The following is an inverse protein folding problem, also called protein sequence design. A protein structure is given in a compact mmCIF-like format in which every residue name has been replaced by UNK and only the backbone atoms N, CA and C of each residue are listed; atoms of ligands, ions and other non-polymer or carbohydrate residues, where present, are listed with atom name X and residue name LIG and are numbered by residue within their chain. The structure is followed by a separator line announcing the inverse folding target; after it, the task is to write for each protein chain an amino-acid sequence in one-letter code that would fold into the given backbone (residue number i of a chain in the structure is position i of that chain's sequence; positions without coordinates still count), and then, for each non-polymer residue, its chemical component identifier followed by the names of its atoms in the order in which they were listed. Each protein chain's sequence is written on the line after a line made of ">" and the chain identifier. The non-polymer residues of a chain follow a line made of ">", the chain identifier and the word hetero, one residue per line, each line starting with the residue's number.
data_IF_253733583700
#
_entry.id   IF_253733583700
#
_cell.length_a   1.000
_cell.length_b   1.000
_cell.length_c   1.000
_cell.angle_alpha   90.00
_cell.angle_beta   90.00
_cell.angle_gamma   90.00
#
_symmetry.space_group_name_H-M   'P 1'
#
loop_
_entity.id
_entity.type
_entity.pdbx_description
1 polymer ?
#
# COMPACT_ATOMS: atom_id res chain seq x y z
N UNK A 1 17.14 4.91 -4.88
CA UNK A 1 17.35 3.85 -5.83
C UNK A 1 16.56 3.95 -7.10
N UNK A 2 16.92 3.86 -8.10
CA UNK A 2 16.06 3.73 -9.38
C UNK A 2 15.51 2.19 -10.20
N UNK A 3 14.57 1.80 -10.65
CA UNK A 3 14.01 1.05 -10.80
C UNK A 3 14.06 1.05 -12.52
N UNK A 4 14.10 2.18 -13.00
CA UNK A 4 13.27 1.76 -14.29
C UNK A 4 13.88 0.98 -15.21
N UNK A 5 15.12 0.77 -15.99
CA UNK A 5 15.66 -0.74 -16.00
C UNK A 5 15.36 -2.09 -15.25
N UNK A 6 14.82 -2.30 -14.10
CA UNK A 6 14.73 -3.54 -13.56
C UNK A 6 12.82 -3.85 -13.51
N UNK A 7 12.26 -2.62 -14.31
CA UNK A 7 10.41 -3.47 -14.40
C UNK A 7 10.02 -4.89 -14.83
N UNK A 8 10.58 -5.31 -15.36
CA UNK A 8 10.48 -6.36 -16.31
C UNK A 8 10.72 -7.70 -15.13
N UNK A 9 11.94 -7.15 -14.33
CA UNK A 9 12.33 -8.24 -13.15
C UNK A 9 11.24 -8.12 -12.38
N UNK A 10 10.67 -7.08 -11.96
CA UNK A 10 9.50 -6.81 -11.05
C UNK A 10 8.70 -7.53 -11.78
N UNK A 11 8.15 -7.33 -12.46
CA UNK A 11 7.18 -8.38 -13.39
C UNK A 11 7.26 -9.81 -12.90
N UNK A 12 8.56 -10.07 -13.88
CA UNK A 12 8.68 -12.02 -13.54
C UNK A 12 8.54 -12.00 -12.23
N UNK A 13 9.28 -11.49 -11.26
CA UNK A 13 8.80 -11.25 -9.35
C UNK A 13 7.10 -12.15 -8.82
N UNK A 14 6.45 -10.60 -9.50
CA UNK A 14 5.26 -10.46 -9.35
C UNK A 14 4.26 -11.99 -10.18
N UNK A 15 4.55 -12.30 -11.02
CA UNK A 15 3.82 -12.96 -11.65
C UNK A 15 4.34 -14.79 -11.43
N UNK A 16 5.48 -15.13 -10.67
CA UNK A 16 5.97 -16.25 -10.54
C UNK A 16 6.26 -16.74 -9.00
N UNK A 17 6.55 -15.57 -8.82
CA UNK A 17 7.18 -16.05 -6.75
C UNK A 17 7.06 -14.75 -5.74
N UNK A 18 5.66 -14.58 -5.81
CA UNK A 18 5.20 -13.47 -5.01
C UNK A 18 5.37 -13.94 -3.55
N UNK A 19 6.71 -13.01 -2.57
CA UNK A 19 6.72 -13.28 -1.50
C UNK A 19 5.71 -13.59 -0.33
N UNK A 20 4.56 -12.91 -0.71
CA UNK A 20 3.50 -12.95 0.19
C UNK A 20 3.55 -12.88 1.47
N UNK A 21 2.74 -14.39 1.81
CA UNK A 21 3.25 -14.29 3.73
C UNK A 21 4.52 -14.77 3.96
N UNK A 22 5.27 -14.72 3.74
CA UNK A 22 6.73 -14.94 4.04
C UNK A 22 7.31 -13.23 4.43
N UNK A 23 6.85 -12.32 3.27
CA UNK A 23 6.56 -11.29 3.69
C UNK A 23 5.95 -10.52 4.88
N UNK A 24 4.77 -10.46 4.35
CA UNK A 24 3.39 -10.51 5.60
C UNK A 24 3.83 -10.44 6.85
N UNK A 25 4.33 -12.06 7.10
CA UNK A 25 4.04 -12.62 8.81
C UNK A 25 5.27 -11.56 9.74
N UNK A 26 5.93 -11.10 9.16
CA UNK A 26 7.39 -9.84 9.99
C UNK A 26 6.99 -8.64 10.29
N UNK A 27 5.23 -8.39 9.78
CA UNK A 27 4.42 -7.08 9.78
C UNK A 27 3.12 -7.80 10.61
N UNK A 28 2.51 -8.76 10.67
CA UNK A 28 1.70 -8.81 11.79
C UNK A 28 2.18 -8.81 13.49
N UNK A 29 1.47 -7.86 13.97
CA UNK A 29 0.99 -7.54 15.45
C UNK A 29 1.12 -8.75 16.25
N UNK A 30 0.54 -10.33 15.90
CA UNK A 30 1.41 -11.53 16.40
C UNK A 30 1.60 -12.43 15.70
N UNK A 31 2.81 -12.71 15.91
CA UNK A 31 3.61 -13.53 15.54
C UNK A 31 2.76 -14.92 15.32
N UNK A 32 3.18 -15.78 14.11
CA UNK A 32 2.78 -16.83 13.53
C UNK A 32 1.07 -16.75 13.29
N UNK A 33 0.12 -15.43 13.27
CA UNK A 33 -1.17 -15.34 12.99
C UNK A 33 -1.20 -15.46 11.82
N UNK A 34 -2.09 -16.37 11.10
CA UNK A 34 -2.54 -16.17 9.97
C UNK A 34 -4.13 -15.46 9.52
N UNK A 35 -4.02 -14.48 9.16
CA UNK A 35 -5.20 -13.44 9.16
C UNK A 35 -5.69 -14.26 7.69
N UNK A 36 -6.82 -15.01 8.05
CA UNK A 36 -7.43 -15.42 6.61
C UNK A 36 -8.97 -15.11 6.72
N UNK A 37 -9.40 -14.36 5.66
CA UNK A 37 -11.03 -14.39 5.57
C UNK A 37 -11.64 -15.53 6.04
N UNK A 38 -12.67 -15.69 6.57
CA UNK A 38 -13.51 -16.80 7.15
C UNK A 38 -14.19 -16.95 5.45
N UNK A 39 -14.38 -18.08 4.42
CA UNK A 39 -14.67 -18.39 3.49
C UNK A 39 -15.79 -17.75 3.02
N UNK A 40 -16.97 -16.75 3.38
CA UNK A 40 -17.96 -16.61 2.67
C UNK A 40 -18.26 -15.32 3.09
N UNK A 41 -17.37 -14.45 4.28
CA UNK A 41 -18.03 -12.92 4.58
C UNK A 41 -17.72 -11.89 4.77
N UNK A 42 -16.48 -11.51 3.72
CA UNK A 42 -15.68 -10.51 3.43
C UNK A 42 -16.21 -9.35 2.40
N UNK A 43 -15.33 -8.42 2.72
CA UNK A 43 -15.53 -7.56 1.47
C UNK A 43 -14.72 -7.06 0.96
N UNK A 44 -14.99 -6.99 -0.55
CA UNK A 44 -13.30 -6.67 -1.45
C UNK A 44 -13.46 -5.40 -1.56
N UNK A 45 -11.91 -5.02 -1.28
CA UNK A 45 -10.95 -3.91 -1.55
C UNK A 45 -10.04 -3.55 -2.44
N UNK A 46 -9.41 -2.76 -3.32
CA UNK A 46 -8.16 -2.70 -4.05
C UNK A 46 -7.48 -1.32 -3.97
N UNK A 47 -6.39 -1.68 -4.14
CA UNK A 47 -5.60 -0.36 -3.97
C UNK A 47 -3.90 -0.19 -4.81
N UNK A 48 -3.84 1.05 -5.04
CA UNK A 48 -3.22 1.32 -5.75
C UNK A 48 -1.44 1.83 -5.50
N UNK A 49 -0.58 1.03 -5.56
CA UNK A 49 1.11 0.98 -4.92
C UNK A 49 1.51 1.66 -6.75
N UNK A 50 1.70 3.24 -6.42
CA UNK A 50 2.10 4.28 -7.62
C UNK A 50 3.65 4.36 -6.79
N UNK A 51 4.48 3.83 -7.91
CA UNK A 51 6.08 4.31 -8.11
C UNK A 51 6.18 4.91 -9.06
N UNK A 52 6.93 6.17 -8.44
CA UNK A 52 7.29 7.25 -9.49
C UNK A 52 8.41 7.69 -9.73
N UNK A 53 9.63 8.64 -10.31
CA UNK A 53 10.75 9.00 -10.21
C UNK A 53 10.65 10.72 -9.56
N UNK A 54 11.34 11.10 -9.13
CA UNK A 54 11.38 12.64 -8.54
C UNK A 54 12.51 13.30 -9.66
N UNK A 55 12.66 14.67 -9.68
CA UNK A 55 13.92 15.07 -10.16
C UNK A 55 15.16 14.45 -10.46
N UNK A 56 15.57 13.75 -9.36
CA UNK A 56 16.79 13.33 -9.40
C UNK A 56 16.72 11.78 -9.65
N UNK A 57 15.78 11.38 -10.44
CA UNK A 57 15.14 9.80 -10.59
C UNK A 57 15.68 9.20 -9.43
N UNK A 58 15.05 9.41 -8.36
CA UNK A 58 15.24 8.26 -7.23
C UNK A 58 13.84 8.13 -7.32
N UNK A 59 13.34 6.84 -7.21
CA UNK A 59 12.37 6.14 -7.51
C UNK A 59 11.43 6.11 -6.14
N UNK A 60 10.12 6.72 -5.72
CA UNK A 60 9.49 7.01 -4.52
C UNK A 60 7.99 6.44 -4.80
N UNK A 61 7.43 5.80 -3.73
CA UNK A 61 6.27 5.29 -3.76
C UNK A 61 5.26 5.99 -3.42
N UNK A 62 4.22 6.47 -3.63
CA UNK A 62 2.84 7.66 -3.59
C UNK A 62 2.27 6.69 -2.35
N UNK A 63 1.79 7.58 -1.42
CA UNK A 63 1.04 7.30 -0.15
C UNK A 63 0.01 8.43 0.36
N UNK A 64 -0.99 8.45 0.66
CA UNK A 64 -2.07 9.18 1.39
C UNK A 64 -2.58 9.04 2.65
N UNK A 65 -2.83 9.80 3.38
CA UNK A 65 -3.03 10.11 4.71
C UNK A 65 -4.79 10.19 5.02
N UNK A 66 -5.13 9.38 5.34
CA UNK A 66 -7.00 9.42 6.06
C UNK A 66 -6.98 10.99 6.73
N UNK A 67 -7.87 11.67 6.50
CA UNK A 67 -8.53 12.71 7.90
C UNK A 67 -8.55 11.66 8.85
N UNK A 68 -8.78 12.15 10.10
CA UNK A 68 -8.99 11.59 11.33
C UNK A 68 -10.75 12.10 11.45
N UNK A 69 -11.49 11.09 11.55
CA UNK A 69 -13.10 10.16 11.63
C UNK A 69 -12.75 9.51 12.81
N UNK A 70 -14.15 9.32 12.85
CA UNK A 70 -14.77 8.25 13.93
C UNK A 70 -14.67 6.84 13.15
N UNK A 71 -13.96 5.44 13.12
CA UNK A 71 -13.55 4.76 12.56
C UNK A 71 -12.36 3.79 12.71
N UNK A 72 -12.83 3.00 11.89
CA UNK A 72 -10.60 2.24 11.67
C UNK A 72 -10.27 3.43 10.89
N UNK A 73 -9.20 3.00 10.48
CA UNK A 73 -7.94 3.54 9.61
C UNK A 73 -8.06 5.07 9.89
N UNK A 74 -8.96 5.56 10.48
CA UNK A 74 -8.86 7.35 10.77
C UNK A 74 -7.50 7.41 11.31
N UNK A 75 -6.54 8.59 10.68
CA UNK A 75 -5.35 8.96 10.37
C UNK A 75 -4.34 8.22 9.85
N UNK A 76 -4.74 7.32 9.53
CA UNK A 76 -3.73 6.24 8.62
C UNK A 76 -3.07 5.97 7.77
N UNK A 77 -2.03 5.90 7.39
CA UNK A 77 -1.29 6.45 6.22
C UNK A 77 -1.69 4.73 5.35
N UNK A 78 -1.69 5.23 4.10
CA UNK A 78 -2.60 4.14 2.90
C UNK A 78 -1.97 4.31 1.52
N UNK A 79 -2.16 3.39 0.73
CA UNK A 79 -2.33 4.01 -0.67
C UNK A 79 -3.75 4.26 -1.18
N UNK A 80 -3.90 4.95 -2.39
CA UNK A 80 -5.00 5.38 -2.53
C UNK A 80 -5.70 3.86 -3.39
N UNK A 81 -7.17 4.06 -2.66
CA UNK A 81 -7.68 2.87 -2.86
C UNK A 81 -9.00 3.05 -2.14
N UNK A 82 -9.98 1.75 -2.33
CA UNK A 82 -11.26 2.03 -1.69
C UNK A 82 -11.97 0.48 -1.81
N UNK A 83 -13.15 0.19 -1.76
CA UNK A 83 -14.12 -0.30 -1.53
C UNK A 83 -15.02 -0.92 -3.28
N UNK A 84 -14.87 -2.65 -3.06
CA UNK A 84 -15.13 -2.42 -4.33
C UNK A 84 -16.92 -2.25 -4.48
N UNK A 85 -17.40 -1.52 -5.28
CA UNK A 85 -18.79 -1.47 -5.95
C UNK A 85 -19.21 -2.13 -6.83
N UNK A 86 -20.66 -1.88 -6.82
CA UNK A 86 -21.03 -2.31 -7.97
C UNK A 86 -21.26 -2.73 -9.14
N UNK A 87 -20.75 -0.62 -9.28
CA UNK A 87 -20.45 -0.30 -11.07
C UNK A 87 -19.13 -1.09 -11.46
N UNK A 88 -18.17 -1.22 -10.34
CA UNK A 88 -16.98 -1.84 -10.55
C UNK A 88 -17.12 -3.28 -11.43
N UNK A 89 -16.62 -3.29 -12.60
CA UNK A 89 -16.73 -4.64 -13.41
C UNK A 89 -15.64 -5.47 -12.65
N UNK A 90 -14.47 -5.14 -11.85
CA UNK A 90 -13.54 -5.67 -11.29
C UNK A 90 -12.83 -5.26 -10.33
N UNK A 91 -11.59 -5.73 -9.64
CA UNK A 91 -10.73 -4.77 -8.36
C UNK A 91 -10.04 -4.02 -9.16
N UNK A 92 -9.77 -4.51 -10.12
CA UNK A 92 -8.64 -3.44 -11.14
C UNK A 92 -9.22 -2.20 -11.34
N UNK A 93 -10.47 -2.20 -12.07
CA UNK A 93 -11.86 -0.85 -11.70
C UNK A 93 -11.90 -0.20 -10.72
N UNK A 94 -12.22 -0.93 -9.61
CA UNK A 94 -12.10 -0.14 -8.36
C UNK A 94 -10.48 0.17 -7.66
N UNK A 95 -9.96 -0.42 -8.08
CA UNK A 95 -8.26 0.38 -7.82
C UNK A 95 -8.14 1.94 -8.97
N UNK A 96 -8.58 1.77 -9.98
CA UNK A 96 -8.66 2.94 -11.16
C UNK A 96 -9.40 4.04 -10.38
N UNK A 97 -10.58 3.52 -10.34
CA UNK A 97 -11.54 4.40 -9.99
C UNK A 97 -11.31 5.48 -8.19
N UNK A 98 -10.58 4.85 -7.63
CA UNK A 98 -10.45 5.31 -6.12
C UNK A 98 -9.11 6.03 -6.58
N UNK A 99 -8.22 5.19 -6.61
CA UNK A 99 -6.92 6.54 -7.26
C UNK A 99 -7.45 7.48 -7.95
N UNK A 100 -8.61 7.94 -8.76
CA UNK A 100 -8.39 9.49 -9.64
C UNK A 100 -9.42 9.84 -8.36
N UNK A 101 -10.41 9.42 -7.70
CA UNK A 101 -11.14 10.01 -6.72
C UNK A 101 -10.39 10.52 -5.71
N UNK A 102 -9.05 9.91 -5.26
CA UNK A 102 -8.61 10.45 -3.84
C UNK A 102 -7.32 11.55 -4.41
N UNK A 103 -6.88 11.23 -5.39
CA UNK A 103 -5.30 11.98 -5.57
C UNK A 103 -5.74 12.70 -7.36
N UNK A 104 -6.53 12.26 -7.92
CA UNK A 104 -6.91 12.92 -9.44
C UNK A 104 -5.80 12.16 -10.80
N UNK A 105 -4.78 11.19 -10.49
CA UNK A 105 -3.95 10.58 -11.42
C UNK A 105 -4.43 9.14 -11.65
N UNK A 106 -4.22 9.92 -12.94
CA UNK A 106 -4.76 8.53 -14.10
C UNK A 106 -3.70 7.36 -14.32
N UNK A 107 -4.59 6.26 -14.06
CA UNK A 107 -3.56 5.33 -14.18
C UNK A 107 -4.48 4.45 -15.80
N UNK A 108 -3.09 4.23 -16.18
CA UNK A 108 -3.90 2.81 -17.40
C UNK A 108 -3.11 1.89 -17.52
N UNK A 109 -3.73 0.90 -17.92
CA UNK A 109 -3.27 -0.64 -18.23
C UNK A 109 -1.87 -1.10 -18.53
N UNK A 110 -1.21 -0.11 -19.50
CA UNK A 110 0.48 0.10 -20.07
C UNK A 110 1.66 0.24 -18.75
N UNK A 111 1.43 1.20 -17.82
CA UNK A 111 1.67 1.13 -16.16
C UNK A 111 1.58 0.51 -15.28
N UNK A 112 0.91 -0.50 -15.40
CA UNK A 112 0.43 -1.89 -14.50
C UNK A 112 1.97 -2.45 -14.46
N UNK A 113 2.38 -2.71 -13.33
CA UNK A 113 3.44 -3.76 -12.82
C UNK A 113 2.63 -5.23 -12.75
N UNK A 114 1.96 -5.72 -11.79
CA UNK A 114 0.87 -6.61 -11.82
C UNK A 114 0.30 -6.45 -10.34
N UNK A 115 -0.85 -7.40 -10.12
CA UNK A 115 -0.96 -7.60 -8.64
C UNK A 115 -0.01 -8.16 -7.74
N UNK A 116 -0.24 -8.16 -6.44
CA UNK A 116 0.38 -8.12 -5.25
C UNK A 116 -0.48 -9.19 -4.49
N UNK A 117 0.00 -10.23 -3.41
CA UNK A 117 -0.47 -10.53 -2.43
C UNK A 117 -1.87 -10.12 -1.79
N UNK A 118 -2.84 -10.77 -2.01
CA UNK A 118 -3.65 -9.93 -1.45
C UNK A 118 -3.53 -10.02 0.65
N UNK A 119 -4.21 -9.14 1.12
CA UNK A 119 -4.31 -8.65 2.32
C UNK A 119 -5.46 -8.75 3.02
N UNK A 120 -6.03 -9.92 3.81
CA UNK A 120 -7.34 -9.62 4.85
C UNK A 120 -6.78 -8.86 6.41
N UNK A 121 -7.69 -7.96 6.33
CA UNK A 121 -7.68 -6.99 7.46
C UNK A 121 -8.78 -7.44 8.40
N UNK A 122 -8.66 -7.87 9.31
CA UNK A 122 -9.77 -8.44 10.17
C UNK A 122 -10.69 -7.23 10.64
N UNK A 123 -10.43 -5.91 10.92
CA UNK A 123 -11.21 -5.02 12.21
C UNK A 123 -11.77 -4.27 11.13
N UNK A 124 -11.63 -4.69 10.21
CA UNK A 124 -13.00 -3.68 8.98
C UNK A 124 -13.15 -5.18 7.78
N UNK A 125 -12.75 -6.32 7.89
CA UNK A 125 -13.52 -7.48 7.01
C UNK A 125 -12.83 -7.47 6.01
N UNK A 126 -12.12 -6.82 5.05
CA UNK A 126 -11.73 -6.19 4.17
C UNK A 126 -10.90 -7.59 3.49
N UNK A 127 -11.37 -8.11 2.10
CA UNK A 127 -10.02 -8.35 1.38
C UNK A 127 -9.59 -7.18 0.62
N UNK A 128 -8.13 -7.18 0.42
CA UNK A 128 -7.51 -5.91 0.05
C UNK A 128 -6.54 -6.71 -1.29
N UNK A 129 -6.57 -6.46 -2.59
CA UNK A 129 -5.94 -6.40 -3.99
C UNK A 129 -4.96 -5.05 -3.73
N UNK A 130 -3.53 -5.21 -4.07
CA UNK A 130 -2.86 -4.24 -4.26
C UNK A 130 -2.24 -4.64 -5.89
N UNK A 131 -2.43 -3.39 -6.56
CA UNK A 131 -1.63 -3.33 -7.64
C UNK A 131 -0.42 -2.86 -7.80
N UNK A 132 0.19 -2.71 -8.92
CA UNK A 132 1.63 -2.18 -8.36
C UNK A 132 1.74 -1.16 -9.58
N UNK A 133 2.17 -0.52 -9.65
CA UNK A 133 1.66 0.87 -11.22
C UNK A 133 3.14 1.54 -11.00
N UNK A 134 4.13 1.62 -12.49
CA UNK A 134 4.87 2.55 -12.55
C UNK A 134 4.94 3.30 -13.27
N UNK A 135 5.21 4.83 -13.07
CA UNK A 135 4.31 5.95 -13.72
C UNK A 135 5.73 6.81 -13.42
N UNK A 136 6.86 6.67 -13.85
CA UNK A 136 7.83 7.53 -14.43
C UNK A 136 8.03 9.01 -13.96
N UNK A 137 6.75 9.32 -14.91
CA UNK A 137 6.69 11.17 -14.37
C UNK A 137 4.93 10.60 -14.37
N UNK A 138 4.78 11.60 -12.99
CA UNK A 138 3.41 11.93 -13.06
C UNK A 138 2.71 13.10 -13.97
N UNK A 139 2.70 13.05 -14.73
CA UNK A 139 2.00 15.02 -15.49
C UNK A 139 0.80 15.11 -15.08
N UNK A 140 -0.43 14.42 -14.20
CA UNK A 140 -1.58 15.23 -13.83
C UNK A 140 -1.44 16.04 -13.29
N UNK A 141 -2.31 17.19 -12.84
CA UNK A 141 -2.51 17.46 -11.31
C UNK A 141 -2.88 17.40 -10.65
N UNK A 142 -2.14 16.63 -9.68
CA UNK A 142 -2.77 15.99 -8.70
C UNK A 142 -3.28 17.20 -7.46
N UNK A 143 -4.62 16.76 -7.06
CA UNK A 143 -5.62 17.22 -6.51
C UNK A 143 -6.06 16.58 -5.58
N UNK A 144 -5.71 16.15 -4.50
CA UNK A 144 -6.67 15.20 -3.33
C UNK A 144 -7.94 15.76 -2.81
N UNK A 145 -8.65 14.89 -2.92
CA UNK A 145 -9.99 14.81 -2.20
C UNK A 145 -9.96 15.05 -1.21
N UNK A 146 -10.04 16.35 -0.37
CA UNK A 146 -9.74 16.65 0.89
C UNK A 146 -10.79 15.92 1.72
N UNK A 147 -11.77 15.56 1.62
CA UNK A 147 -13.07 14.42 2.18
C UNK A 147 -12.61 13.29 3.00
N UNK A 148 -10.95 12.78 2.02
CA UNK A 148 -10.77 11.19 2.12
C UNK A 148 -9.49 11.34 2.29
N UNK A 149 -8.71 12.40 1.62
CA UNK A 149 -6.98 12.67 1.92
C UNK A 149 -6.46 14.15 2.47
N UNK A 150 -6.25 13.84 3.95
CA UNK A 150 -5.68 14.82 4.59
C UNK A 150 -4.02 15.26 3.99
N UNK A 151 -2.98 14.05 3.93
CA UNK A 151 -2.22 14.72 3.05
C UNK A 151 -1.39 13.38 1.98
N UNK A 152 -0.61 14.46 1.15
CA UNK A 152 0.01 13.40 -0.09
C UNK A 152 1.21 13.34 -0.44
N UNK A 153 1.82 12.16 0.00
CA UNK A 153 3.21 12.59 -0.42
C UNK A 153 3.82 11.08 -0.72
N UNK A 154 4.95 11.20 -0.72
CA UNK A 154 6.17 10.19 -1.33
C UNK A 154 7.55 10.13 -0.69
N UNK A 155 7.72 8.63 -0.24
CA UNK A 155 9.02 8.30 0.12
C UNK A 155 9.48 7.57 -1.14
N UNK A 156 10.97 7.75 -0.71
CA UNK A 156 12.19 6.87 -1.25
C UNK A 156 11.95 5.40 -1.13
N UNK A 157 11.68 5.13 -2.32
CA UNK A 157 12.12 3.17 -1.92
C UNK A 157 12.98 2.75 -0.88
N UNK A 158 14.13 3.17 -1.00
CA UNK A 158 15.43 2.92 -0.20
C UNK A 158 15.36 3.30 0.92
N UNK A 159 14.69 4.18 1.38
CA UNK A 159 14.11 4.25 2.89
C UNK A 159 13.75 2.99 3.97
N UNK A 160 12.77 2.33 2.78
CA UNK A 160 12.15 0.67 3.36
C UNK A 160 13.34 -0.13 3.54
N UNK A 161 14.29 -0.31 2.61
CA UNK A 161 15.44 -1.12 2.51
C UNK A 161 16.39 -0.80 3.73
N UNK A 162 16.16 0.33 4.42
CA UNK A 162 17.29 0.66 5.75
C UNK A 162 17.03 0.43 6.34
N UNK A 163 17.78 -0.81 7.40
CA UNK A 163 16.84 -1.69 8.88
C UNK A 163 16.44 -0.88 10.18
N UNK A 164 17.30 0.54 9.97
CA UNK A 164 17.03 1.35 10.87
C UNK A 164 15.71 2.33 11.20
N UNK A 165 15.18 2.23 10.01
CA UNK A 165 13.96 2.65 9.65
C UNK A 165 12.54 1.62 9.69
N UNK A 166 13.13 0.19 10.42
CA UNK A 166 12.06 -0.84 10.53
C UNK A 166 12.35 -0.50 12.43
N UNK A 167 11.24 -0.74 13.00
CA UNK A 167 11.04 -0.48 14.69
C UNK A 167 9.94 -0.78 14.80
N UNK A 168 9.62 -1.46 16.43
CA UNK A 168 8.06 -1.56 16.63
C UNK A 168 7.50 0.01 17.46
N UNK A 169 6.38 0.27 16.92
CA UNK A 169 6.05 1.49 18.10
C UNK A 169 4.83 1.30 18.40
N UNK A 170 4.27 1.94 19.63
CA UNK A 170 2.96 1.75 19.99
C UNK A 170 1.92 2.58 19.26
N UNK A 171 0.72 1.88 18.98
CA UNK A 171 -0.45 2.95 18.04
C UNK A 171 -1.56 2.91 19.28
N UNK A 172 -2.15 3.87 19.36
CA UNK A 172 -3.85 3.32 19.96
C UNK A 172 -4.54 3.14 18.71
N UNK A 173 -5.31 1.89 19.12
CA UNK A 173 -6.42 2.09 18.47
C UNK A 173 -7.72 1.94 18.41
N UNK A 174 -8.97 2.20 17.40
CA UNK A 174 -9.98 3.09 17.28
C UNK A 174 -10.89 2.36 18.89
N UNK A 175 -10.23 1.20 19.63
CA UNK A 175 -10.74 0.93 20.69
C UNK A 175 -10.15 1.11 21.96
N UNK A 176 -9.44 2.42 22.02
CA UNK A 176 -8.72 2.78 22.55
C UNK A 176 -7.96 2.10 23.63
N UNK A 177 -7.23 1.19 22.44
CA UNK A 177 -6.08 -0.21 22.99
C UNK A 177 -4.94 0.35 22.91
N UNK A 178 -4.00 0.33 23.82
CA UNK A 178 -2.20 0.87 23.31
C UNK A 178 -1.95 -0.95 22.67
N UNK A 179 -1.18 -0.92 21.57
CA UNK A 179 -0.63 -2.04 21.19
C UNK A 179 0.80 -1.61 20.55
N UNK A 180 1.59 -2.51 20.69
CA UNK A 180 3.19 -2.33 19.83
C UNK A 180 2.78 -3.56 18.78
N UNK A 181 3.19 -2.58 17.34
CA UNK A 181 3.25 -2.90 15.82
C UNK A 181 4.29 -2.89 15.66
N UNK A 182 4.74 -3.80 14.57
CA UNK A 182 6.17 -3.33 13.71
C UNK A 182 5.66 -2.51 12.96
N UNK A 183 6.39 -1.85 12.31
CA UNK A 183 6.12 -0.72 11.18
C UNK A 183 7.50 -0.32 10.84
N UNK A 184 6.96 0.67 9.48
CA UNK A 184 8.39 1.52 9.17
C UNK A 184 8.44 2.59 9.67
N UNK A 185 9.39 3.75 10.22
CA UNK A 185 8.99 4.82 10.90
C UNK A 185 10.08 5.27 9.71
N UNK A 186 9.44 6.59 9.69
CA UNK A 186 10.60 7.37 8.21
C UNK A 186 9.91 8.85 8.21
N UNK A 187 10.98 9.49 8.86
CA UNK A 187 10.38 10.72 8.82
C UNK A 187 9.15 11.74 9.75
N UNK A 188 9.43 10.66 10.69
CA UNK A 188 7.70 10.92 11.54
C UNK A 188 7.03 10.10 11.44
N UNK A 189 6.70 9.65 10.12
CA UNK A 189 5.60 8.99 9.80
C UNK A 189 5.70 7.65 10.03
N UNK A 190 4.30 6.94 10.39
CA UNK A 190 4.53 5.64 11.22
C UNK A 190 3.83 4.75 10.10
N UNK A 191 4.08 3.72 9.16
CA UNK A 191 3.87 2.83 8.12
C UNK A 191 3.13 1.25 8.95
N UNK A 192 2.14 0.78 8.95
CA UNK A 192 1.85 0.00 10.00
C UNK A 192 0.41 -1.20 9.47
N UNK A 193 0.28 -2.36 9.85
CA UNK A 193 -0.71 -2.97 9.69
C UNK A 193 -0.60 -3.28 8.20
N UNK A 194 -1.91 -2.70 7.38
CA UNK A 194 -1.97 -3.12 5.97
C UNK A 194 -1.05 -2.73 4.84
N UNK A 195 -0.80 -1.13 4.88
CA UNK A 195 0.14 -0.44 4.29
C UNK A 195 1.29 -1.22 5.09
N UNK A 196 1.93 -1.60 6.14
CA UNK A 196 2.59 -2.10 6.36
C UNK A 196 3.52 -3.35 5.74
N UNK A 197 2.23 -4.43 5.86
CA UNK A 197 2.27 -5.53 5.13
C UNK A 197 2.77 -5.27 3.34
N UNK A 198 2.01 -4.63 2.61
CA UNK A 198 2.22 -4.45 1.53
C UNK A 198 3.82 -3.88 1.07
N UNK A 199 4.02 -2.64 2.27
CA UNK A 199 5.55 -2.50 1.76
C UNK A 199 6.62 -3.32 2.27
N UNK A 200 6.25 -4.15 3.20
CA UNK A 200 7.18 -5.06 3.31
C UNK A 200 7.57 -6.21 2.56
N UNK A 201 6.16 -6.52 1.83
CA UNK A 201 6.13 -7.43 0.44
C UNK A 201 6.92 -6.47 -0.30
N UNK A 202 6.70 -5.46 -0.91
CA UNK A 202 7.57 -4.52 -1.80
C UNK A 202 8.74 -4.83 -1.64
N UNK A 203 9.36 -4.22 -0.68
CA UNK A 203 10.57 -4.31 -0.07
C UNK A 203 11.32 -6.08 -0.30
N UNK A 204 10.54 -6.72 0.18
CA UNK A 204 11.02 -8.08 -0.47
C UNK A 204 11.37 -8.74 -1.39
N UNK A 205 10.36 -8.11 -2.78
CA UNK A 205 10.46 -7.90 -4.12
C UNK A 205 12.02 -7.01 -4.38
N UNK A 206 12.32 -5.76 -3.80
CA UNK A 206 13.21 -4.42 -4.33
C UNK A 206 14.55 -5.71 -3.89
N UNK A 207 14.66 -6.21 -2.71
CA UNK A 207 15.97 -6.60 -2.47
C UNK A 207 16.73 -8.11 -3.26
N UNK A 208 15.62 -8.33 -4.41
CA UNK A 208 15.69 -9.22 -5.37
C UNK A 208 16.64 -8.96 -6.58
N UNK A 209 16.45 -7.49 -6.77
CA UNK A 209 16.77 -6.54 -8.17
C UNK A 209 18.03 -6.31 -8.15
#
# INVERSE_FOLDING_TARGET
>A
MFIGNKINKIKNILNNDLPGFKAHEEFYPLKNRKYKPDTSTFQNAAICMILTNNLENITELLFIKRPTYDGHHSGQIAFPGGKKEESDLSLFDTALRECVEETNIQLENTQLIGAMSEVFIPVSNFLVQPYLFYLPNITDTIIPDFHEVEDLFYIPINEFLKQENRTNETVITHQNQEISVPCFKINNRIIWGATGLMVNELKFILQQL
#
